data_IF_635787518070
#
_entry.id   IF_635787518070
#
_cell.length_a   1.000
_cell.length_b   1.000
_cell.length_c   1.000
_cell.angle_alpha   90.00
_cell.angle_beta   90.00
_cell.angle_gamma   90.00
#
_symmetry.space_group_name_H-M   'P 1'
#
loop_
_entity.id
_entity.type
_entity.pdbx_description
1 polymer ?
#
# COMPACT_ATOMS: atom_id res chain seq x y z
N UNK A 1 -12.28 33.90 0.70
CA UNK A 1 -11.62 32.90 -0.15
C UNK A 1 -10.66 32.11 0.89
N UNK A 2 -10.18 32.28 2.21
CA UNK A 2 -9.85 31.38 3.33
C UNK A 2 -10.82 29.99 3.19
N UNK A 3 -11.63 30.09 3.78
CA UNK A 3 -12.99 29.32 3.57
C UNK A 3 -12.71 28.00 2.70
N UNK A 4 -12.89 28.81 1.03
CA UNK A 4 -13.04 27.59 0.06
C UNK A 4 -11.54 26.93 -0.12
N UNK A 5 -10.50 27.49 0.48
CA UNK A 5 -9.16 26.98 0.39
C UNK A 5 -8.87 25.69 0.92
N UNK A 6 -9.40 25.96 2.69
CA UNK A 6 -9.82 25.07 3.61
C UNK A 6 -10.73 23.56 3.02
N UNK A 7 -11.71 24.02 2.66
CA UNK A 7 -12.42 22.56 2.48
C UNK A 7 -12.12 22.27 1.25
N UNK A 8 -11.57 22.53 -0.29
CA UNK A 8 -11.60 22.23 -1.01
C UNK A 8 -9.93 21.32 -1.60
N UNK A 9 -9.23 21.48 -0.22
CA UNK A 9 -7.40 20.98 -0.17
C UNK A 9 -7.23 20.39 1.12
N UNK A 10 -7.24 21.52 2.13
CA UNK A 10 -7.17 21.06 3.63
C UNK A 10 -7.63 19.73 3.72
N UNK A 11 -9.42 19.89 3.62
CA UNK A 11 -9.85 18.33 4.47
C UNK A 11 -10.17 17.10 3.53
N UNK A 12 -9.58 17.43 2.52
CA UNK A 12 -9.27 16.23 1.48
C UNK A 12 -8.03 15.45 1.74
N UNK A 13 -7.02 16.37 2.17
CA UNK A 13 -5.84 16.16 2.16
C UNK A 13 -5.47 15.24 3.64
N UNK A 14 -6.39 15.98 4.60
CA UNK A 14 -6.44 15.62 6.18
C UNK A 14 -7.07 14.45 6.44
N UNK A 15 -8.45 13.61 4.99
CA UNK A 15 -9.23 12.70 5.67
C UNK A 15 -8.35 11.66 4.96
N UNK A 16 -7.74 12.26 3.46
CA UNK A 16 -6.63 11.27 2.85
C UNK A 16 -5.52 10.28 3.75
N UNK A 17 -4.36 11.66 4.34
CA UNK A 17 -3.82 11.01 5.38
C UNK A 17 -4.22 9.82 6.53
N UNK A 18 -4.96 10.27 7.28
CA UNK A 18 -5.60 9.77 8.77
C UNK A 18 -6.49 8.33 7.74
N UNK A 19 -7.34 8.40 6.82
CA UNK A 19 -7.92 7.29 6.72
C UNK A 19 -6.69 6.55 5.69
N UNK A 20 -5.45 6.74 5.02
CA UNK A 20 -4.44 5.95 4.33
C UNK A 20 -3.90 5.54 5.93
N UNK A 21 -3.49 5.95 6.84
CA UNK A 21 -2.77 5.46 7.71
C UNK A 21 -3.89 4.06 8.83
N UNK A 22 -5.11 4.57 8.89
CA UNK A 22 -6.48 3.77 9.80
C UNK A 22 -5.99 2.41 9.16
N UNK A 23 -6.08 2.41 7.72
CA UNK A 23 -6.65 1.53 6.80
C UNK A 23 -5.16 0.72 5.92
N UNK A 24 -3.91 1.03 6.07
CA UNK A 24 -2.40 0.80 6.06
C UNK A 24 -2.80 -0.46 7.59
N UNK A 25 -2.75 0.37 8.62
CA UNK A 25 -3.25 -0.38 10.03
C UNK A 25 -3.80 -1.57 9.92
N UNK A 26 -4.99 -1.29 9.70
CA UNK A 26 -6.36 -2.39 9.13
C UNK A 26 -5.44 -3.48 8.09
N UNK A 27 -4.92 -3.48 7.63
CA UNK A 27 -4.06 -4.29 5.94
C UNK A 27 -3.29 -4.60 7.19
N UNK A 28 -2.11 -4.53 7.92
CA UNK A 28 -1.64 -4.83 8.33
C UNK A 28 -1.64 -5.88 9.72
N UNK A 29 -2.48 -5.26 10.60
CA UNK A 29 -3.60 -6.49 11.54
C UNK A 29 -3.68 -7.52 11.09
N UNK A 30 -4.99 -7.41 9.53
CA UNK A 30 -5.39 -8.45 8.21
C UNK A 30 -4.34 -9.04 8.33
N UNK A 31 -3.04 -9.27 7.84
CA UNK A 31 -1.96 -9.58 7.09
C UNK A 31 -1.64 -10.69 8.69
N UNK A 32 -0.99 -9.75 9.91
CA UNK A 32 -0.81 -11.04 11.00
C UNK A 32 -1.28 -11.34 11.50
N UNK A 33 -2.70 -11.21 11.89
CA UNK A 33 -3.90 -12.53 11.85
C UNK A 33 -4.30 -13.53 11.04
N UNK A 34 -3.88 -13.17 9.66
CA UNK A 34 -3.43 -14.29 8.41
C UNK A 34 -2.39 -15.68 8.78
N UNK A 35 -1.41 -14.66 9.25
CA UNK A 35 -0.06 -15.15 9.17
C UNK A 35 -0.11 -16.19 10.36
N UNK A 36 -0.32 -15.53 11.52
CA UNK A 36 -0.60 -16.55 13.18
C UNK A 36 -1.77 -17.33 12.80
N UNK A 37 -2.59 -17.13 12.71
CA UNK A 37 -3.82 -18.63 11.93
C UNK A 37 -3.18 -19.59 11.29
N UNK A 38 -2.32 -19.08 10.50
CA UNK A 38 -1.73 -20.14 9.15
C UNK A 38 -0.74 -20.91 9.78
N UNK A 39 0.13 -19.87 10.72
CA UNK A 39 1.15 -20.57 11.51
C UNK A 39 0.94 -21.88 12.69
N UNK A 40 -0.02 -21.45 13.09
CA UNK A 40 -0.15 -22.25 14.52
C UNK A 40 -1.61 -23.58 13.76
N UNK A 41 -1.72 -23.48 12.44
CA UNK A 41 -2.79 -24.20 12.65
C UNK A 41 -1.76 -25.42 11.10
N UNK A 42 -0.33 -25.20 10.58
CA UNK A 42 0.15 -25.50 9.22
C UNK A 42 1.08 -26.37 9.92
N UNK A 43 2.16 -25.39 11.07
CA UNK A 43 3.48 -25.66 11.30
C UNK A 43 3.84 -25.52 13.02
N UNK A 44 2.14 -25.74 13.94
CA UNK A 44 2.55 -25.76 15.08
C UNK A 44 3.68 -25.48 15.96
N UNK A 45 5.03 -25.81 16.41
CA UNK A 45 5.52 -25.82 17.20
C UNK A 45 6.86 -24.76 16.50
N UNK A 46 7.14 -25.04 15.55
CA UNK A 46 8.28 -24.52 14.23
C UNK A 46 8.06 -23.54 13.35
N UNK A 47 8.17 -22.39 14.18
CA UNK A 47 7.65 -20.82 13.53
C UNK A 47 8.64 -20.62 12.28
N UNK A 48 9.64 -21.14 12.57
CA UNK A 48 10.87 -20.74 11.68
C UNK A 48 10.30 -21.54 9.66
N UNK A 49 10.06 -22.60 9.75
CA UNK A 49 9.40 -23.37 8.73
C UNK A 49 8.23 -22.65 7.80
N UNK A 50 7.49 -21.83 8.46
CA UNK A 50 6.36 -20.81 8.14
C UNK A 50 7.09 -20.20 6.40
N UNK A 51 6.35 -20.31 5.43
CA UNK A 51 6.66 -19.42 4.16
C UNK A 51 6.44 -17.96 4.05
N UNK A 52 7.19 -17.11 5.22
CA UNK A 52 6.43 -16.00 5.00
C UNK A 52 5.97 -15.06 3.70
N UNK A 53 7.10 -15.22 3.17
CA UNK A 53 7.07 -14.55 1.64
C UNK A 53 6.10 -15.02 0.76
N UNK A 54 5.79 -15.94 0.97
CA UNK A 54 4.58 -16.90 0.18
C UNK A 54 3.13 -16.03 0.37
N UNK A 55 2.93 -16.18 1.68
CA UNK A 55 1.70 -15.25 2.56
C UNK A 55 1.48 -14.14 2.08
N UNK A 56 2.91 -13.15 1.79
CA UNK A 56 2.85 -11.89 2.12
C UNK A 56 2.43 -11.29 0.15
N UNK A 57 3.22 -12.62 -0.46
CA UNK A 57 2.95 -12.59 -2.06
C UNK A 57 1.30 -12.15 -2.22
N UNK A 58 1.08 -13.47 -1.81
CA UNK A 58 -0.32 -13.67 -1.84
C UNK A 58 -1.68 -12.62 -1.47
N UNK A 59 -1.47 -12.28 0.10
CA UNK A 59 -2.00 -11.75 0.59
C UNK A 59 -1.95 -10.04 -0.33
N UNK A 60 -0.79 -9.45 -0.81
CA UNK A 60 -0.98 -8.48 -1.66
C UNK A 60 -1.07 -8.66 -3.24
N UNK A 61 -1.39 -10.13 -3.60
CA UNK A 61 -2.09 -9.83 -4.91
C UNK A 61 -3.39 -9.94 -4.63
N UNK A 62 -4.04 -10.45 -3.44
CA UNK A 62 -5.06 -10.08 -2.76
C UNK A 62 -5.63 -8.47 -2.81
N UNK A 63 -4.75 -8.23 -1.74
CA UNK A 63 -4.94 -6.54 -1.74
C UNK A 63 -4.98 -5.98 -3.67
N UNK A 64 -4.42 -6.06 -4.29
CA UNK A 64 -4.28 -5.52 -5.35
C UNK A 64 -5.39 -5.76 -6.36
N UNK A 65 -6.21 -7.16 -6.76
CA UNK A 65 -7.35 -7.50 -6.87
C UNK A 65 -8.43 -6.73 -6.57
N UNK A 66 -8.47 -6.70 -5.18
CA UNK A 66 -9.74 -5.75 -4.49
C UNK A 66 -9.49 -4.37 -5.23
N UNK A 67 -8.24 -3.75 -4.99
CA UNK A 67 -8.37 -2.40 -5.28
C UNK A 67 -8.64 -2.15 -6.83
N UNK A 68 -8.03 -3.30 -7.83
CA UNK A 68 -8.73 -3.13 -9.01
C UNK A 68 -10.16 -3.29 -9.20
N UNK A 69 -10.48 -4.19 -8.43
CA UNK A 69 -12.52 -4.42 -8.64
C UNK A 69 -13.01 -2.94 -7.83
N UNK A 70 -12.75 -2.38 -6.96
CA UNK A 70 -12.99 -1.14 -6.47
C UNK A 70 -12.75 0.01 -6.95
N UNK A 71 -11.67 -0.39 -8.16
CA UNK A 71 -11.13 0.84 -9.29
C UNK A 71 -12.57 1.03 -10.15
N UNK A 72 -12.97 -0.02 -10.37
CA UNK A 72 -14.79 0.12 -11.41
C UNK A 72 -16.08 0.34 -10.61
N UNK A 73 -15.87 0.14 -9.55
CA UNK A 73 -16.89 0.85 -8.70
C UNK A 73 -17.34 2.66 -8.55
N UNK A 74 -18.80 2.60 -8.56
CA UNK A 74 -19.07 4.01 -7.96
C UNK A 74 -18.46 4.93 -6.83
N UNK A 75 -17.44 4.14 -6.37
CA UNK A 75 -17.47 3.91 -4.55
C UNK A 75 -16.49 6.04 -4.94
N UNK A 76 -16.90 6.77 -3.72
CA UNK A 76 -15.97 8.00 -3.71
C UNK A 76 -14.69 8.07 -3.98
N UNK A 77 -13.82 8.80 -5.01
CA UNK A 77 -12.85 8.84 -5.14
C UNK A 77 -11.64 9.04 -3.72
N UNK A 78 -12.32 9.53 -3.03
CA UNK A 78 -11.11 9.85 -1.19
C UNK A 78 -10.80 8.48 -1.27
N UNK A 79 -11.71 7.27 -0.76
CA UNK A 79 -12.33 5.77 -0.85
C UNK A 79 -10.98 5.49 -1.29
N UNK A 80 -11.13 5.44 -2.80
CA UNK A 80 -10.00 4.23 -3.88
C UNK A 80 -8.38 5.46 -3.08
N UNK A 81 -8.40 6.84 -2.93
CA UNK A 81 -7.38 6.86 -3.12
C UNK A 81 -7.09 6.59 -1.45
N UNK A 82 -7.55 6.31 -0.25
CA UNK A 82 -7.01 5.62 0.81
C UNK A 82 -7.02 3.99 0.64
N UNK A 83 -7.32 3.22 0.06
CA UNK A 83 -7.54 2.39 -0.93
C UNK A 83 -5.75 1.89 -0.89
N UNK A 84 -5.61 3.08 -2.23
CA UNK A 84 -4.61 2.72 -2.91
C UNK A 84 -3.24 2.94 -2.19
N UNK A 85 -3.09 3.55 -0.78
CA UNK A 85 -2.05 3.25 -0.34
C UNK A 85 -1.98 2.39 0.67
N UNK A 86 -2.96 1.66 0.75
CA UNK A 86 -2.46 0.61 1.41
C UNK A 86 -2.19 -0.62 0.16
N UNK A 87 -2.85 -0.55 -1.18
CA UNK A 87 -2.11 -1.30 -1.95
C UNK A 87 -0.95 -1.18 -2.24
N UNK A 88 -0.18 -0.12 -2.74
CA UNK A 88 0.78 0.52 -3.31
C UNK A 88 2.14 0.05 -2.00
N UNK A 89 1.17 0.11 -1.07
CA UNK A 89 2.56 0.18 -0.04
C UNK A 89 2.69 -0.94 0.46
N UNK A 90 1.73 -1.92 0.67
CA UNK A 90 2.13 -3.36 0.38
C UNK A 90 2.78 -3.94 -1.11
N UNK A 91 2.70 -3.33 -2.29
CA UNK A 91 3.08 -3.68 -2.87
C UNK A 91 4.79 -3.45 -2.78
N UNK A 92 4.68 -2.72 -2.32
CA UNK A 92 6.29 -1.32 -2.28
C UNK A 92 6.74 -2.56 -1.35
N UNK A 93 6.38 -2.64 -0.50
CA UNK A 93 7.03 -3.78 0.89
C UNK A 93 7.48 -5.08 0.41
N UNK A 94 6.39 -5.87 -0.34
CA UNK A 94 6.60 -7.10 -0.78
C UNK A 94 7.76 -7.19 -1.85
N UNK A 95 7.83 -6.66 -2.48
CA UNK A 95 8.82 -5.93 -3.56
C UNK A 95 10.28 -5.86 -3.23
N UNK A 96 10.63 -4.72 -2.39
CA UNK A 96 11.65 -4.59 -1.58
C UNK A 96 12.40 -5.87 -0.43
N UNK A 97 11.30 -6.13 0.05
CA UNK A 97 11.47 -7.56 0.67
C UNK A 97 11.78 -9.06 0.30
N UNK A 98 11.06 -8.91 -1.17
CA UNK A 98 11.66 -10.00 -1.82
C UNK A 98 12.89 -9.94 -2.84
N UNK A 99 13.48 -8.72 -2.80
CA UNK A 99 14.86 -8.01 -3.60
C UNK A 99 15.49 -8.01 -2.24
N UNK A 100 15.60 -8.23 -1.05
CA UNK A 100 16.28 -7.60 -0.09
C UNK A 100 17.94 -8.07 -0.18
N UNK A 101 18.05 -8.79 -1.39
CA UNK A 101 19.52 -9.31 -1.47
C UNK A 101 20.05 -8.57 -2.07
N UNK A 102 18.92 -7.80 -2.94
CA UNK A 102 19.46 -6.67 -4.03
C UNK A 102 18.61 -5.13 -4.07
N UNK A 103 18.45 -4.75 -2.95
CA UNK A 103 17.99 -3.57 -1.82
C UNK A 103 17.32 -2.16 -3.36
N UNK A 104 19.05 -1.90 -4.00
CA UNK A 104 18.82 -0.98 -5.33
C UNK A 104 17.79 -1.16 -6.47
N UNK A 105 17.78 -2.36 -6.96
CA UNK A 105 17.07 -3.43 -8.20
C UNK A 105 15.41 -3.21 -7.47
N UNK A 106 15.63 -3.43 -6.45
CA UNK A 106 13.91 -3.49 -5.83
C UNK A 106 13.37 -1.96 -5.53
N UNK A 107 13.80 -0.75 -5.18
CA UNK A 107 13.99 0.52 -5.46
C UNK A 107 13.72 1.06 -6.60
N UNK A 108 14.82 0.62 -7.74
CA UNK A 108 14.41 0.96 -9.20
C UNK A 108 12.97 0.53 -9.50
N UNK A 109 13.11 -0.94 -9.02
CA UNK A 109 11.39 -1.51 -9.40
C UNK A 109 10.04 -0.80 -8.88
N UNK A 110 9.95 -0.51 -7.48
CA UNK A 110 9.16 0.48 -7.12
C UNK A 110 8.84 1.52 -7.49
N UNK A 111 10.26 1.86 -7.85
CA UNK A 111 10.27 4.04 -8.02
C UNK A 111 9.64 3.78 -10.13
N UNK A 112 9.79 2.69 -10.61
CA UNK A 112 9.36 2.88 -12.21
C UNK A 112 8.21 2.34 -12.26
N UNK A 113 7.07 1.60 -10.82
CA UNK A 113 5.64 1.11 -10.63
C UNK A 113 5.29 2.89 -10.22
N UNK A 114 5.78 3.63 -9.26
CA UNK A 114 4.98 4.58 -8.59
C UNK A 114 5.10 5.42 -10.08
N UNK A 115 6.07 5.79 -10.50
CA UNK A 115 6.11 6.60 -11.99
C UNK A 115 4.98 6.38 -12.79
N UNK A 116 4.98 5.44 -13.13
CA UNK A 116 4.34 4.51 -13.75
C UNK A 116 2.62 5.01 -13.89
N UNK A 117 2.48 5.04 -12.59
CA UNK A 117 0.83 5.21 -11.83
C UNK A 117 0.81 7.06 -11.47
N UNK A 118 1.91 7.73 -11.57
CA UNK A 118 1.80 9.04 -11.93
C UNK A 118 1.53 9.57 -13.14
N UNK A 119 2.20 8.65 -13.77
CA UNK A 119 1.88 9.13 -15.25
C UNK A 119 0.44 8.72 -16.00
N UNK A 120 -0.57 7.82 -15.45
CA UNK A 120 -1.18 6.80 -16.15
C UNK A 120 -2.22 8.25 -14.83
N UNK A 121 -2.24 8.59 -13.61
CA UNK A 121 -2.91 10.01 -13.39
C UNK A 121 -2.87 11.08 -13.22
N UNK A 122 -2.03 11.53 -14.56
CA UNK A 122 -2.34 12.85 -14.78
C UNK A 122 -3.11 12.79 -15.55
N UNK A 123 -2.75 11.66 -16.90
CA UNK A 123 -3.27 11.29 -18.40
C UNK A 123 -4.72 11.40 -17.80
N UNK A 124 -4.75 10.52 -16.85
CA UNK A 124 -6.79 10.45 -16.71
C UNK A 124 -7.07 11.66 -15.56
N UNK A 125 -6.53 12.50 -15.42
CA UNK A 125 -6.73 14.03 -14.84
C UNK A 125 -7.17 13.49 -13.19
N UNK A 126 -6.85 12.61 -12.63
CA UNK A 126 -7.09 12.05 -11.56
C UNK A 126 -6.97 13.26 -10.48
N UNK A 127 -8.12 13.37 -9.33
CA UNK A 127 -7.83 14.36 -8.67
C UNK A 127 -6.25 14.29 -7.56
N UNK A 128 -6.13 15.50 -6.90
CA UNK A 128 -4.56 16.00 -6.61
C UNK A 128 -4.24 15.02 -5.54
N UNK A 129 -5.49 14.39 -4.66
CA UNK A 129 -4.83 13.92 -3.69
C UNK A 129 -4.03 12.04 -3.75
N UNK A 130 -5.30 11.57 -4.71
CA UNK A 130 -4.58 10.34 -5.65
C UNK A 130 -2.62 10.35 -5.48
N UNK A 131 -1.92 11.71 -5.86
CA UNK A 131 -0.45 12.08 -5.50
C UNK A 131 -0.38 11.61 -3.76
N UNK A 132 -0.76 12.25 -3.28
CA UNK A 132 -0.52 12.36 -1.75
C UNK A 132 -0.59 10.76 -1.24
N UNK A 133 -2.07 10.08 -1.67
CA UNK A 133 -1.96 8.44 -1.57
C UNK A 133 -0.12 7.45 -1.81
N UNK A 134 -0.10 8.15 -3.22
CA UNK A 134 1.62 7.59 -3.63
C UNK A 134 2.65 7.84 -2.84
N UNK A 135 2.43 9.29 -2.24
CA UNK A 135 4.00 9.31 -1.29
C UNK A 135 3.67 8.94 -0.42
N UNK A 136 2.96 8.58 0.17
CA UNK A 136 2.43 8.22 1.82
C UNK A 136 2.84 6.44 1.54
N UNK A 137 2.23 5.75 0.35
CA UNK A 137 2.73 4.59 0.62
C UNK A 137 4.00 4.42 -0.26
N UNK A 138 4.52 4.89 -0.53
CA UNK A 138 5.71 5.04 -0.88
C UNK A 138 6.90 5.19 0.77
N UNK A 139 6.66 5.97 1.01
CA UNK A 139 7.11 6.20 2.15
C UNK A 139 7.36 4.97 3.53
N UNK A 140 6.16 4.99 3.72
CA UNK A 140 5.46 3.26 4.38
C UNK A 140 6.18 2.34 3.66
N UNK A 141 6.22 2.21 2.75
CA UNK A 141 6.70 0.69 2.06
C UNK A 141 8.61 0.95 2.60
N UNK A 142 9.06 2.11 2.15
CA UNK A 142 10.18 2.51 2.78
C UNK A 142 10.60 2.28 3.73
N UNK A 143 9.98 3.09 5.32
CA UNK A 143 10.34 3.10 6.14
C UNK A 143 10.19 1.56 6.77
N UNK A 144 9.10 0.81 6.42
CA UNK A 144 9.14 -0.32 7.05
C UNK A 144 10.18 -1.40 6.49
N UNK A 145 10.36 -1.84 5.28
CA UNK A 145 11.47 -2.77 3.98
C UNK A 145 12.41 -2.05 4.04
N UNK A 146 13.18 -1.16 4.62
CA UNK A 146 14.27 -0.63 4.16
C UNK A 146 15.15 -1.28 5.10
N UNK A 147 16.46 -2.05 4.84
CA UNK A 147 17.80 -2.90 4.82
C UNK A 147 18.23 -2.07 6.55
N UNK A 148 17.96 -2.43 7.89
CA UNK A 148 18.57 -1.90 8.70
C UNK A 148 19.82 -2.80 8.68
N UNK A 149 20.27 -2.37 8.22
CA UNK A 149 22.52 -3.24 9.05
C UNK A 149 22.00 -4.13 9.64
#
# INVERSE_FOLDING_TARGET
MKKQWVRKILIPGVVVVAGSLVFTGICFFLYLGIVLSLESMLVGSNSQAFPMDTVRIGSTIVLAVVYLILSFTKLPELVKAIWLTGTIGAIGVTIILSLYQTPWVAVLIFLALVGGLVILFVHNKKPWFFFLSLILASVIAVVYAWPTT
#
